data_IF_081744793972
#
_entry.id   IF_081744793972
#
_cell.length_a   1.000
_cell.length_b   1.000
_cell.length_c   1.000
_cell.angle_alpha   90.00
_cell.angle_beta   90.00
_cell.angle_gamma   90.00
#
_symmetry.space_group_name_H-M   'P 1'
#
loop_
_entity.id
_entity.type
_entity.pdbx_description
1 polymer ?
#
# COMPACT_ATOMS: atom_id res chain seq x y z
N UNK A 1 -4.72 -22.64 -3.13
CA UNK A 1 -3.39 -21.71 -3.67
C UNK A 1 -3.30 -20.75 -2.82
N UNK A 2 -3.80 -19.39 -3.04
CA UNK A 2 -3.81 -17.87 -2.55
C UNK A 2 -4.30 -18.15 -1.26
N UNK A 3 -3.61 -17.77 -0.07
CA UNK A 3 -4.19 -17.87 0.79
C UNK A 3 -4.40 -16.45 1.91
N UNK A 4 -2.93 -16.07 1.78
CA UNK A 4 -3.00 -14.40 1.92
C UNK A 4 -3.33 -13.58 1.16
N UNK A 5 -3.19 -12.97 0.24
CA UNK A 5 -3.41 -11.91 -0.86
C UNK A 5 -3.26 -10.27 -0.34
N UNK A 6 -2.24 -9.39 -0.75
CA UNK A 6 -1.43 -8.05 -0.28
C UNK A 6 -2.27 -6.80 -1.12
N UNK A 7 -2.36 -6.43 -1.07
CA UNK A 7 -2.63 -4.97 -1.97
C UNK A 7 -2.15 -3.88 -1.55
N UNK A 8 -1.11 -3.34 -2.19
CA UNK A 8 -0.60 -2.21 -1.84
C UNK A 8 -2.13 -0.90 -2.38
N UNK A 9 -2.28 -0.02 -1.06
CA UNK A 9 -3.09 1.12 -1.39
C UNK A 9 -2.88 2.55 -0.88
N UNK A 10 -2.87 3.26 -1.83
CA UNK A 10 -3.16 4.93 -1.68
C UNK A 10 -4.20 5.71 -1.83
N UNK A 11 -4.28 6.94 -1.94
CA UNK A 11 -5.28 7.91 -2.42
C UNK A 11 -5.52 7.89 -4.16
N UNK A 12 -4.62 6.47 -4.92
CA UNK A 12 -4.48 6.94 -6.11
C UNK A 12 -5.77 6.44 -6.67
N UNK A 13 -6.18 6.62 -7.74
CA UNK A 13 -7.52 5.61 -8.87
C UNK A 13 -6.75 4.48 -8.92
N UNK A 14 -5.44 3.99 -9.42
CA UNK A 14 -4.92 2.96 -9.47
C UNK A 14 -4.97 1.41 -8.36
N UNK A 15 -4.24 2.40 -7.13
CA UNK A 15 -4.44 1.71 -6.24
C UNK A 15 -5.92 1.10 -6.23
N UNK A 16 -7.21 1.99 -6.23
CA UNK A 16 -8.59 1.67 -6.30
C UNK A 16 -9.12 0.35 -7.07
N UNK A 17 -8.37 0.92 -8.23
CA UNK A 17 -8.72 -0.65 -9.27
C UNK A 17 -7.79 -1.75 -8.76
N UNK A 18 -6.87 -1.77 -8.39
CA UNK A 18 -5.86 -2.63 -7.86
C UNK A 18 -6.98 -3.61 -6.50
N UNK A 19 -7.42 -2.71 -5.37
CA UNK A 19 -8.07 -3.11 -4.28
C UNK A 19 -9.17 -3.80 -4.85
N UNK A 20 -10.39 -3.56 -5.83
CA UNK A 20 -11.40 -4.25 -6.67
C UNK A 20 -10.80 -5.49 -7.09
N UNK A 21 -9.56 -5.53 -7.59
CA UNK A 21 -9.54 -7.00 -8.38
C UNK A 21 -8.78 -8.10 -7.25
N UNK A 22 -8.42 -7.53 -6.15
CA UNK A 22 -8.02 -8.06 -5.15
C UNK A 22 -9.04 -8.43 -4.37
N UNK A 23 -10.59 -7.82 -3.67
CA UNK A 23 -11.30 -8.59 -3.83
C UNK A 23 -11.78 -9.29 -4.48
N UNK A 24 -12.38 -8.99 -5.77
CA UNK A 24 -12.62 -10.22 -6.65
C UNK A 24 -12.26 -11.49 -6.36
N UNK A 25 -10.68 -11.70 -6.22
CA UNK A 25 -9.69 -12.67 -6.08
C UNK A 25 -10.04 -13.59 -5.01
N UNK A 26 -9.80 -12.80 -3.97
CA UNK A 26 -9.97 -12.97 -2.52
C UNK A 26 -11.11 -13.37 -2.21
N UNK A 27 -12.36 -13.10 -2.50
CA UNK A 27 -13.73 -13.78 -2.53
C UNK A 27 -13.75 -15.49 -2.66
N UNK A 28 -13.75 -15.78 -4.05
CA UNK A 28 -13.59 -17.15 -4.46
C UNK A 28 -12.54 -17.77 -3.58
N UNK A 29 -11.48 -17.69 -4.07
CA UNK A 29 -10.81 -18.09 -2.94
C UNK A 29 -10.31 -18.33 -1.25
N UNK A 30 -11.62 -17.69 -0.78
CA UNK A 30 -11.70 -17.64 0.47
C UNK A 30 -10.14 -16.87 1.40
N UNK A 31 -9.21 -16.34 0.11
CA UNK A 31 -8.12 -15.63 1.02
C UNK A 31 -8.07 -14.55 2.00
N UNK A 32 -7.11 -14.76 2.93
CA UNK A 32 -7.07 -13.18 3.38
C UNK A 32 -6.98 -12.28 3.00
N UNK A 33 -7.40 -11.11 2.47
CA UNK A 33 -6.58 -9.78 2.16
C UNK A 33 -6.40 -9.28 2.92
N UNK A 34 -4.76 -8.27 2.71
CA UNK A 34 -3.82 -7.54 3.40
C UNK A 34 -3.95 -6.26 2.83
N UNK A 35 -4.56 -5.01 3.40
CA UNK A 35 -4.07 -3.84 2.91
C UNK A 35 -3.18 -3.06 3.05
N UNK A 36 -1.85 -2.86 2.45
CA UNK A 36 -1.15 -2.28 3.16
C UNK A 36 -0.52 -0.92 2.17
N UNK A 37 -0.81 0.53 3.50
CA UNK A 37 -0.43 1.29 3.06
C UNK A 37 1.04 2.09 3.54
N UNK A 38 2.04 2.48 2.77
CA UNK A 38 3.41 3.24 3.09
C UNK A 38 3.22 4.36 3.55
N UNK A 39 3.86 5.10 4.99
CA UNK A 39 3.52 6.16 5.12
C UNK A 39 5.62 6.60 4.67
N UNK A 40 5.68 7.47 3.72
CA UNK A 40 6.55 7.75 3.46
C UNK A 40 6.97 9.39 4.33
N UNK A 41 8.13 9.37 4.16
CA UNK A 41 8.85 10.47 5.21
C UNK A 41 8.26 11.60 4.73
N UNK A 42 7.74 12.38 5.45
CA UNK A 42 7.38 14.42 5.11
C UNK A 42 8.51 15.08 4.08
N UNK A 43 8.16 15.46 3.21
CA UNK A 43 8.90 16.52 2.07
C UNK A 43 10.41 16.92 3.19
N UNK A 44 11.36 17.10 2.23
CA UNK A 44 12.74 17.52 2.96
C UNK A 44 12.65 18.42 3.50
N UNK A 45 11.80 19.90 3.72
CA UNK A 45 11.57 21.14 4.42
C UNK A 45 11.41 20.91 5.64
N UNK A 46 10.98 19.70 6.21
CA UNK A 46 10.21 19.22 7.43
C UNK A 46 11.17 19.06 7.82
N UNK A 47 12.71 18.53 7.32
CA UNK A 47 14.20 18.15 8.41
C UNK A 47 14.78 19.32 9.12
N UNK A 48 14.40 20.70 8.45
CA UNK A 48 14.51 22.24 8.82
C UNK A 48 13.43 22.31 10.31
N UNK A 49 12.90 22.61 10.03
CA UNK A 49 11.48 22.44 10.57
C UNK A 49 11.41 21.71 11.65
N UNK A 50 11.83 20.22 11.71
CA UNK A 50 12.14 19.53 12.92
C UNK A 50 12.81 20.05 14.15
N UNK A 51 14.25 20.56 13.66
CA UNK A 51 15.51 21.29 14.28
C UNK A 51 14.70 22.46 15.10
N UNK A 52 14.14 23.15 14.40
CA UNK A 52 13.33 24.28 15.25
C UNK A 52 12.03 24.43 15.99
N UNK A 53 11.06 23.70 15.13
CA UNK A 53 9.88 23.06 16.20
C UNK A 53 9.45 21.73 16.13
N UNK A 54 10.28 20.90 16.91
CA UNK A 54 9.44 19.20 16.96
C UNK A 54 8.18 19.08 16.68
N UNK A 55 7.48 19.65 18.04
CA UNK A 55 5.94 19.41 17.81
C UNK A 55 5.18 19.88 16.27
N UNK A 56 5.77 20.80 15.72
CA UNK A 56 5.23 21.05 14.54
C UNK A 56 5.10 19.06 13.83
N UNK A 57 6.21 19.00 13.60
CA UNK A 57 6.85 17.31 12.85
C UNK A 57 5.92 16.44 12.81
N UNK A 58 5.92 15.78 14.19
CA UNK A 58 4.99 15.02 14.92
C UNK A 58 3.82 15.58 14.55
N UNK A 59 2.92 16.62 14.79
CA UNK A 59 1.70 17.11 14.12
C UNK A 59 1.18 16.69 13.09
N UNK A 60 2.36 17.10 12.38
CA UNK A 60 2.23 16.79 10.76
C UNK A 60 2.32 15.23 10.50
N UNK A 61 3.08 14.55 10.88
CA UNK A 61 3.21 13.09 10.46
C UNK A 61 1.93 12.41 11.24
N UNK A 62 1.67 12.66 12.44
CA UNK A 62 0.33 12.29 13.21
C UNK A 62 -1.06 12.27 12.18
N UNK A 63 -1.11 14.05 11.60
CA UNK A 63 -2.17 13.92 10.90
C UNK A 63 -1.97 13.30 9.02
N UNK A 64 -1.13 12.85 8.85
CA UNK A 64 -0.78 12.37 7.65
C UNK A 64 -1.09 10.48 7.54
N UNK A 65 -0.64 10.12 9.24
CA UNK A 65 -1.30 8.78 9.66
C UNK A 65 -2.51 8.40 9.78
N UNK A 66 -3.09 9.46 10.51
CA UNK A 66 -4.91 9.39 10.59
C UNK A 66 -5.38 9.08 9.46
N UNK A 67 -5.02 10.40 8.59
CA UNK A 67 -5.83 10.21 6.88
C UNK A 67 -5.78 9.12 6.33
N UNK A 68 -3.94 8.27 6.14
CA UNK A 68 -4.12 7.22 6.11
C UNK A 68 -5.07 5.37 6.47
N UNK A 69 -5.05 5.50 7.71
CA UNK A 69 -5.57 4.87 8.36
C UNK A 69 -7.26 5.37 8.29
N UNK A 70 -7.87 6.52 8.19
CA UNK A 70 -9.09 6.85 7.86
C UNK A 70 -9.48 5.93 5.73
N UNK A 71 -8.55 6.54 5.36
CA UNK A 71 -8.30 5.78 3.71
C UNK A 71 -8.71 4.26 3.88
N UNK A 72 -7.07 3.53 4.80
CA UNK A 72 -7.81 1.77 5.17
C UNK A 72 -8.59 1.63 5.42
N UNK A 73 -9.65 2.31 6.53
CA UNK A 73 -10.58 1.75 7.17
C UNK A 73 -12.15 1.72 6.30
N UNK A 74 -11.94 2.70 5.05
CA UNK A 74 -12.71 2.73 4.01
C UNK A 74 -12.66 1.52 3.00
N UNK A 75 -11.33 0.80 2.74
CA UNK A 75 -11.09 -0.24 1.94
C UNK A 75 -11.57 -1.34 2.54
N UNK A 76 -10.96 -1.25 3.87
CA UNK A 76 -11.63 -2.52 4.92
C UNK A 76 -12.82 -2.88 4.60
N UNK A 77 -13.71 -1.68 4.96
CA UNK A 77 -15.26 -1.61 4.75
C UNK A 77 -15.92 -2.17 3.55
N UNK A 78 -14.94 -1.59 2.27
CA UNK A 78 -15.67 -2.33 0.88
C UNK A 78 -15.38 -3.74 1.02
N UNK A 79 -14.44 -4.16 1.27
CA UNK A 79 -13.85 -5.49 1.53
C UNK A 79 -14.40 -6.77 2.43
N UNK A 80 -14.71 -6.42 3.31
CA UNK A 80 -15.73 -6.65 4.17
C UNK A 80 -17.43 -7.11 3.59
N UNK A 81 -17.91 -5.85 3.27
CA UNK A 81 -19.14 -5.64 2.79
C UNK A 81 -19.27 -6.12 1.60
N UNK A 82 -17.82 -7.05 0.57
CA UNK A 82 -18.23 -7.50 -0.20
C UNK A 82 -18.20 -9.40 0.23
N UNK A 83 -17.93 -9.54 1.35
CA UNK A 83 -17.36 -10.85 2.12
C UNK A 83 -16.10 -11.65 2.08
N UNK A 84 -15.46 -10.39 1.90
CA UNK A 84 -14.18 -10.42 2.26
C UNK A 84 -13.19 -10.78 3.70
N UNK A 85 -12.58 -11.50 4.23
CA UNK A 85 -11.92 -11.13 5.78
C UNK A 85 -10.70 -10.16 5.31
N UNK A 86 -10.69 -8.69 5.86
CA UNK A 86 -10.13 -7.85 5.32
C UNK A 86 -9.27 -7.36 6.53
N UNK A 87 -7.67 -7.33 6.89
CA UNK A 87 -6.86 -6.56 7.85
C UNK A 87 -6.22 -5.05 6.86
N UNK A 88 -6.23 -4.41 7.53
CA UNK A 88 -5.13 -3.06 6.53
C UNK A 88 -3.80 -2.69 8.03
N UNK A 89 -2.96 -2.51 7.18
CA UNK A 89 -1.85 -1.89 8.25
C UNK A 89 -0.93 -1.00 7.20
N UNK A 90 -0.33 0.01 8.34
CA UNK A 90 0.43 1.09 7.71
C UNK A 90 2.04 0.56 8.24
N UNK A 91 3.30 0.89 7.20
CA UNK A 91 4.34 0.41 7.37
C UNK A 91 5.01 1.92 6.89
N UNK A 92 5.92 2.06 7.81
CA UNK A 92 7.37 3.31 7.79
C UNK A 92 7.64 3.08 6.38
N UNK A 93 8.67 4.24 5.98
CA UNK A 93 9.79 4.04 5.08
C UNK A 93 9.17 4.42 3.52
N UNK A 94 10.23 3.77 2.83
CA UNK A 94 10.26 4.12 1.30
C UNK A 94 9.16 3.08 0.52
N UNK A 95 8.55 3.60 -0.01
CA UNK A 95 7.39 2.71 -1.09
C UNK A 95 7.48 1.54 -1.49
N UNK A 96 8.49 1.00 -2.11
CA UNK A 96 9.12 -0.50 -2.44
C UNK A 96 9.80 -1.26 -1.35
N UNK A 97 10.53 -0.61 -0.72
CA UNK A 97 10.93 -1.42 0.46
C UNK A 97 9.77 -1.67 1.66
N UNK A 98 9.13 -0.76 2.05
CA UNK A 98 7.85 -0.97 3.34
C UNK A 98 6.77 -2.03 2.34
N UNK A 99 6.50 -2.27 1.14
CA UNK A 99 5.70 -2.97 0.26
C UNK A 99 5.93 -4.37 0.62
N UNK A 100 7.52 -4.57 -0.08
CA UNK A 100 8.13 -5.97 -0.07
C UNK A 100 8.78 -6.36 1.32
N UNK A 101 8.78 -5.49 2.28
CA UNK A 101 8.82 -6.27 3.84
C UNK A 101 7.75 -6.37 4.31
N UNK A 102 6.89 -5.82 4.25
CA UNK A 102 5.04 -6.07 4.99
C UNK A 102 4.83 -7.48 3.82
N UNK A 103 4.69 -7.53 2.69
CA UNK A 103 4.39 -9.15 1.71
C UNK A 103 5.84 -10.64 2.28
N UNK A 104 6.88 -10.24 2.93
CA UNK A 104 7.42 -11.21 3.54
C UNK A 104 7.19 -11.25 4.78
N UNK A 105 7.10 -9.57 6.05
CA UNK A 105 6.46 -10.25 6.85
C UNK A 105 4.98 -10.87 7.35
N UNK A 106 3.70 -10.94 6.17
CA UNK A 106 2.71 -10.88 6.13
C UNK A 106 2.44 -12.34 5.81
N UNK A 107 3.95 -13.12 4.75
CA UNK A 107 3.33 -14.35 4.12
C UNK A 107 2.77 -13.76 3.34
N UNK A 108 2.82 -13.22 2.40
CA UNK A 108 1.67 -12.95 1.43
C UNK A 108 2.10 -13.84 0.27
N UNK A 109 1.33 -14.40 -0.15
CA UNK A 109 1.67 -15.43 -1.18
C UNK A 109 0.85 -15.00 -2.74
N UNK A 110 0.20 -13.80 -2.99
CA UNK A 110 0.14 -12.86 -3.69
C UNK A 110 0.11 -11.52 -3.62
N UNK A 111 0.41 -10.52 -4.27
CA UNK A 111 1.11 -9.13 -3.75
C UNK A 111 0.35 -8.51 -5.28
N UNK A 112 -0.86 -7.68 -5.44
CA UNK A 112 -1.37 -6.77 -6.16
C UNK A 112 -1.28 -5.55 -5.89
N UNK A 113 -0.68 -5.07 -6.93
CA UNK A 113 -0.46 -3.41 -7.46
C UNK A 113 -1.06 -2.35 -8.37
N UNK A 114 -1.37 -1.56 -8.40
CA UNK A 114 -1.70 -0.91 -9.50
C UNK A 114 -0.72 -0.17 -10.52
N UNK A 115 -1.52 -0.42 -11.53
CA UNK A 115 -0.14 -0.02 -12.59
C UNK A 115 -0.14 1.53 -13.09
N UNK A 116 0.59 2.62 -12.62
CA UNK A 116 0.54 3.94 -12.61
C UNK A 116 0.41 4.40 -14.07
N UNK A 117 -0.65 5.29 -14.39
CA UNK A 117 -0.93 5.77 -15.61
C UNK A 117 0.14 6.94 -16.24
N UNK A 118 0.68 7.26 -15.39
CA UNK A 118 1.27 8.89 -15.42
C UNK A 118 2.89 8.44 -15.84
N UNK A 119 3.11 7.73 -16.51
CA UNK A 119 4.83 7.88 -17.04
C UNK A 119 5.00 9.33 -17.06
N UNK A 120 5.75 9.99 -16.03
CA UNK A 120 6.67 11.10 -16.74
C UNK A 120 7.70 10.76 -17.62
N UNK A 121 7.90 11.17 -18.55
CA UNK A 121 8.94 10.58 -19.77
C UNK A 121 10.74 11.07 -18.56
N UNK A 122 11.14 9.79 -18.56
CA UNK A 122 12.52 9.70 -17.97
C UNK A 122 12.41 8.79 -17.03
N UNK A 123 11.46 8.73 -16.59
CA UNK A 123 11.38 7.66 -15.03
C UNK A 123 11.43 6.38 -15.19
N UNK A 124 12.68 5.28 -15.69
CA UNK A 124 12.49 3.83 -15.90
C UNK A 124 12.05 3.00 -14.99
N UNK A 125 12.03 3.39 -13.54
CA UNK A 125 11.57 3.08 -12.68
C UNK A 125 10.38 2.79 -11.93
N UNK A 126 9.28 2.30 -12.72
CA UNK A 126 8.39 1.85 -12.00
C UNK A 126 8.22 1.52 -10.80
N UNK A 127 7.21 1.62 -9.80
CA UNK A 127 7.13 1.15 -8.35
C UNK A 127 6.69 -0.76 -8.53
N UNK A 128 5.89 -0.94 -9.45
CA UNK A 128 5.87 -2.27 -9.95
C UNK A 128 7.19 -2.84 -10.05
N UNK A 129 7.84 -2.32 -11.12
CA UNK A 129 8.86 -3.05 -11.45
C UNK A 129 9.90 -3.07 -10.28
N UNK A 130 10.06 -2.04 -9.78
CA UNK A 130 11.13 -2.54 -8.47
C UNK A 130 10.50 -3.34 -7.57
N UNK A 131 9.08 -3.35 -6.71
CA UNK A 131 8.39 -3.99 -6.06
C UNK A 131 9.00 -5.55 -6.81
N UNK A 132 8.58 -5.95 -8.32
CA UNK A 132 8.74 -7.36 -8.56
C UNK A 132 10.39 -7.95 -8.51
N UNK A 133 11.08 -6.83 -9.02
CA UNK A 133 13.15 -7.65 -9.03
C UNK A 133 12.90 -7.81 -7.54
N UNK A 134 12.17 -7.13 -6.34
CA UNK A 134 12.96 -7.95 -4.71
C UNK A 134 11.70 -8.60 -4.15
N UNK A 135 10.67 -8.41 -4.47
CA UNK A 135 9.30 -9.19 -3.97
C UNK A 135 10.20 -11.02 -4.53
N UNK A 136 10.19 -11.85 -3.57
CA UNK A 136 9.51 -13.82 -3.98
C UNK A 136 8.17 -13.75 -4.20
N UNK A 137 7.31 -12.96 -4.04
CA UNK A 137 5.93 -13.42 -4.08
C UNK A 137 5.36 -13.38 -5.01
N UNK A 138 4.44 -13.86 -6.10
CA UNK A 138 3.85 -13.33 -7.03
C UNK A 138 3.05 -12.31 -7.09
N UNK A 139 2.98 -11.21 -8.21
CA UNK A 139 2.82 -9.93 -8.27
C UNK A 139 1.42 -10.14 -9.55
N UNK A 140 0.28 -9.60 -9.31
CA UNK A 140 -0.43 -9.41 -9.93
C UNK A 140 -0.10 -7.42 -10.25
N UNK A 141 0.03 -6.80 -11.13
CA UNK A 141 -0.07 -5.67 -12.23
C UNK A 141 -2.01 -5.48 -12.54
N UNK A 142 -2.40 -4.49 -11.84
CA UNK A 142 -3.55 -4.17 -12.53
C UNK A 142 -4.19 -2.68 -13.14
N UNK A 143 -4.21 -2.78 -14.00
CA UNK A 143 -4.19 -1.55 -14.99
C UNK A 143 -5.96 -0.50 -14.97
#
# INVERSE_FOLDING_TARGET
>A
MFHTIMVAYDESREAAHALASAIELAKPLRAHLIIVTVVEALPAFYNIAAIVSPPVVEEALEEKRSRLRTLQQSAVKRATAAGVNADAILVDGGEVSGIVRAAQREHADLLVIGHPKHYRLGAFNSTVRNVADHTRCPLLEVN
#
